data_IF_284993675680
#
_entry.id   IF_284993675680
#
_cell.length_a   1.000
_cell.length_b   1.000
_cell.length_c   1.000
_cell.angle_alpha   90.00
_cell.angle_beta   90.00
_cell.angle_gamma   90.00
#
_symmetry.space_group_name_H-M   'P 1'
#
loop_
_entity.id
_entity.type
_entity.pdbx_description
1 polymer ?
2 polymer ?
3 non-polymer ?
4 non-polymer ?
5 non-polymer ?
6 non-polymer ?
7 water ?
#
loop_
_entity_poly.entity_id
_entity_poly.type
_entity_poly.pdbx_seq_one_letter_code
_entity_poly.pdbx_strand_id
2 'polydeoxyribonucleotide' '(DA)(DT)(DT)(DG)(DT)(DG)(DG)(DC)(DC)(DA)(DC)(DA)(DA)(DT)' ?
#
# COMPACT_ATOMS: atom_id res chain seq x y z
N UNK A 24 16.89 -11.84 12.55
CA UNK A 24 16.81 -10.40 12.40
C UNK A 24 15.37 -9.89 12.47
N UNK A 25 14.90 -9.32 11.36
CA UNK A 25 13.57 -8.68 11.32
C UNK A 25 12.46 -9.69 11.55
N UNK A 26 11.41 -9.27 12.26
CA UNK A 26 10.25 -10.09 12.47
C UNK A 26 9.00 -9.25 12.22
N UNK A 27 7.89 -9.92 12.06
CA UNK A 27 6.59 -9.25 11.97
C UNK A 27 5.86 -9.37 13.30
N UNK A 28 5.25 -8.28 13.75
CA UNK A 28 4.43 -8.30 14.95
C UNK A 28 2.98 -8.57 14.57
N UNK A 29 2.36 -9.59 15.20
CA UNK A 29 0.95 -9.91 14.95
C UNK A 29 0.22 -9.66 16.26
N UNK A 30 -0.90 -10.36 16.50
CA UNK A 30 -1.71 -10.07 17.69
C UNK A 30 -1.08 -10.58 19.00
N UNK A 31 -1.63 -10.10 20.11
CA UNK A 31 -1.35 -10.62 21.47
C UNK A 31 0.13 -10.57 21.81
N UNK A 32 0.83 -9.57 21.27
CA UNK A 32 2.25 -9.42 21.58
C UNK A 32 3.17 -10.39 20.90
N UNK A 33 2.66 -11.26 20.05
CA UNK A 33 3.47 -12.27 19.37
C UNK A 33 4.20 -11.71 18.16
N UNK A 34 5.33 -12.33 17.80
CA UNK A 34 6.07 -11.96 16.59
C UNK A 34 6.54 -13.23 15.88
N UNK A 35 6.59 -13.17 14.55
CA UNK A 35 7.01 -14.33 13.73
C UNK A 35 8.13 -13.92 12.79
N UNK A 36 8.97 -14.86 12.38
CA UNK A 36 10.07 -14.48 11.47
C UNK A 36 9.56 -14.02 10.11
N UNK A 37 10.34 -13.16 9.47
CA UNK A 37 10.04 -12.84 8.08
C UNK A 37 10.44 -14.02 7.19
N UNK A 38 10.08 -13.96 5.91
CA UNK A 38 10.46 -14.94 4.89
C UNK A 38 9.92 -16.34 5.20
N UNK A 39 8.74 -16.44 5.81
CA UNK A 39 8.23 -17.75 6.22
C UNK A 39 6.71 -17.67 6.27
N UNK A 40 6.06 -17.94 5.13
CA UNK A 40 4.60 -17.80 5.09
C UNK A 40 3.91 -18.80 6.02
N UNK A 41 4.42 -20.04 6.06
CA UNK A 41 3.79 -21.05 6.89
C UNK A 41 3.70 -20.63 8.35
N UNK A 42 4.77 -20.04 8.88
CA UNK A 42 4.73 -19.59 10.28
C UNK A 42 3.89 -18.35 10.46
N UNK A 43 3.81 -17.50 9.43
CA UNK A 43 2.95 -16.32 9.55
C UNK A 43 1.50 -16.75 9.65
N UNK A 44 1.08 -17.68 8.79
CA UNK A 44 -0.31 -18.16 8.86
C UNK A 44 -0.61 -18.86 10.19
N UNK A 45 0.30 -19.73 10.62
CA UNK A 45 0.08 -20.40 11.89
C UNK A 45 0.02 -19.41 13.04
N UNK A 46 0.84 -18.35 12.94
CA UNK A 46 0.84 -17.32 13.95
C UNK A 46 -0.50 -16.58 14.02
N UNK A 47 -1.08 -16.25 12.86
CA UNK A 47 -2.39 -15.58 12.88
C UNK A 47 -3.44 -16.48 13.53
N UNK A 48 -3.42 -17.77 13.19
CA UNK A 48 -4.38 -18.69 13.80
C UNK A 48 -4.23 -18.71 15.32
N UNK A 49 -3.00 -18.68 15.82
CA UNK A 49 -2.79 -18.78 17.26
C UNK A 49 -3.03 -17.46 18.00
N UNK A 50 -2.63 -16.33 17.41
CA UNK A 50 -2.57 -15.07 18.12
C UNK A 50 -3.39 -13.96 17.46
N UNK A 51 -3.91 -14.21 16.28
CA UNK A 51 -4.68 -13.21 15.57
C UNK A 51 -3.77 -12.21 14.88
N UNK A 52 -4.36 -11.32 14.06
CA UNK A 52 -3.58 -10.25 13.39
C UNK A 52 -3.19 -9.15 14.37
N UNK A 53 -2.30 -8.25 13.93
CA UNK A 53 -1.91 -7.14 14.79
C UNK A 53 -3.12 -6.30 15.21
N UNK A 54 -4.04 -6.05 14.30
CA UNK A 54 -5.29 -5.39 14.69
C UNK A 54 -6.45 -6.01 13.93
N UNK A 55 -7.42 -6.51 14.67
CA UNK A 55 -8.67 -7.00 14.11
C UNK A 55 -9.54 -5.80 13.76
N UNK A 56 -10.09 -5.72 12.54
CA UNK A 56 -10.92 -4.54 12.20
C UNK A 56 -12.23 -4.55 12.97
N UNK A 57 -12.62 -3.38 13.47
CA UNK A 57 -13.95 -3.21 14.05
C UNK A 57 -14.89 -2.78 12.93
N UNK A 58 -16.05 -3.43 12.85
CA UNK A 58 -17.01 -3.30 11.78
C UNK A 58 -18.34 -2.82 12.36
N UNK A 59 -19.12 -2.15 11.51
CA UNK A 59 -20.46 -1.68 11.88
C UNK A 59 -21.49 -2.81 11.79
N UNK A 60 -21.55 -3.48 10.64
CA UNK A 60 -22.64 -4.44 10.41
C UNK A 60 -22.27 -5.88 10.69
N UNK A 61 -20.96 -6.21 10.72
CA UNK A 61 -20.51 -7.60 10.79
C UNK A 61 -21.15 -8.43 9.69
N UNK A 62 -21.20 -7.83 8.49
CA UNK A 62 -21.88 -8.40 7.35
C UNK A 62 -21.05 -8.13 6.09
N UNK A 63 -20.80 -9.18 5.32
CA UNK A 63 -20.14 -9.05 4.01
C UNK A 63 -21.08 -9.56 2.92
N UNK A 64 -21.14 -8.84 1.79
CA UNK A 64 -21.90 -9.29 0.63
C UNK A 64 -21.01 -10.02 -0.35
N UNK A 65 -21.47 -11.19 -0.82
CA UNK A 65 -20.82 -11.93 -1.91
C UNK A 65 -21.74 -11.81 -3.12
N UNK A 66 -21.26 -11.13 -4.16
CA UNK A 66 -22.07 -10.75 -5.33
C UNK A 66 -21.55 -11.54 -6.53
N UNK A 67 -22.42 -12.32 -7.17
CA UNK A 67 -21.97 -13.18 -8.25
C UNK A 67 -23.13 -13.52 -9.18
N UNK A 68 -22.78 -14.24 -10.26
CA UNK A 68 -23.67 -14.69 -11.34
C UNK A 68 -23.66 -16.21 -11.43
N UNK A 69 -23.47 -16.88 -10.30
CA UNK A 69 -23.36 -18.34 -10.29
C UNK A 69 -24.16 -18.92 -9.15
N UNK A 70 -25.46 -18.58 -9.10
CA UNK A 70 -26.32 -19.11 -8.06
C UNK A 70 -26.32 -20.64 -8.11
N UNK A 71 -26.28 -21.25 -6.92
CA UNK A 71 -26.23 -22.69 -6.72
C UNK A 71 -24.93 -23.33 -7.22
N UNK A 72 -23.88 -22.54 -7.48
CA UNK A 72 -22.63 -23.11 -7.91
C UNK A 72 -21.91 -23.78 -6.74
N UNK A 73 -21.37 -24.98 -6.99
CA UNK A 73 -20.64 -25.67 -5.94
C UNK A 73 -19.39 -24.89 -5.54
N UNK A 74 -18.66 -24.39 -6.54
CA UNK A 74 -17.44 -23.64 -6.28
C UNK A 74 -17.70 -22.41 -5.42
N UNK A 75 -18.77 -21.66 -5.73
CA UNK A 75 -19.13 -20.50 -4.91
C UNK A 75 -19.34 -20.91 -3.46
N UNK A 76 -20.00 -22.07 -3.24
CA UNK A 76 -20.22 -22.55 -1.89
C UNK A 76 -18.90 -22.94 -1.22
N UNK A 77 -18.01 -23.58 -1.96
CA UNK A 77 -16.72 -23.92 -1.37
C UNK A 77 -15.94 -22.63 -1.02
N UNK A 78 -15.96 -21.68 -1.94
CA UNK A 78 -15.32 -20.38 -1.71
C UNK A 78 -15.91 -19.71 -0.48
N UNK A 79 -17.24 -19.68 -0.38
CA UNK A 79 -17.86 -19.04 0.78
C UNK A 79 -17.46 -19.73 2.08
N UNK A 80 -17.38 -21.05 2.07
CA UNK A 80 -17.05 -21.78 3.28
C UNK A 80 -15.62 -21.50 3.74
N UNK A 81 -14.68 -21.42 2.80
CA UNK A 81 -13.30 -21.09 3.17
C UNK A 81 -13.20 -19.66 3.69
N UNK A 82 -13.88 -18.74 3.01
CA UNK A 82 -13.87 -17.35 3.46
C UNK A 82 -14.40 -17.25 4.88
N UNK A 83 -15.56 -17.88 5.12
CA UNK A 83 -16.18 -17.71 6.43
C UNK A 83 -15.34 -18.37 7.53
N UNK A 84 -14.74 -19.54 7.24
CA UNK A 84 -13.95 -20.16 8.30
C UNK A 84 -12.62 -19.44 8.51
N UNK A 85 -12.02 -18.90 7.45
CA UNK A 85 -10.71 -18.25 7.65
C UNK A 85 -10.86 -16.86 8.26
N UNK A 86 -11.93 -16.13 7.92
CA UNK A 86 -12.18 -14.84 8.55
C UNK A 86 -12.33 -15.02 10.04
N UNK A 87 -13.01 -16.10 10.46
CA UNK A 87 -13.17 -16.35 11.89
C UNK A 87 -11.88 -16.89 12.52
N UNK A 88 -11.26 -17.92 11.92
CA UNK A 88 -10.20 -18.67 12.61
C UNK A 88 -8.81 -18.10 12.36
N UNK A 89 -8.58 -17.51 11.20
CA UNK A 89 -7.24 -16.96 10.91
C UNK A 89 -7.21 -15.49 11.30
N UNK A 90 -8.24 -14.75 10.94
CA UNK A 90 -8.28 -13.30 11.15
C UNK A 90 -8.94 -12.94 12.47
N UNK A 91 -9.55 -13.93 13.14
CA UNK A 91 -10.21 -13.68 14.44
C UNK A 91 -11.28 -12.59 14.36
N UNK A 92 -11.99 -12.50 13.24
CA UNK A 92 -13.09 -11.57 13.09
C UNK A 92 -14.34 -12.40 13.29
N UNK A 93 -15.00 -12.18 14.43
CA UNK A 93 -16.06 -13.07 14.89
C UNK A 93 -17.45 -12.58 14.49
N UNK A 94 -18.37 -13.55 14.41
CA UNK A 94 -19.81 -13.28 14.22
C UNK A 94 -20.13 -12.65 12.88
N UNK A 95 -19.32 -12.94 11.84
CA UNK A 95 -19.56 -12.38 10.52
C UNK A 95 -20.55 -13.25 9.77
N UNK A 96 -21.46 -12.62 9.03
CA UNK A 96 -22.34 -13.35 8.13
C UNK A 96 -22.10 -12.86 6.71
N UNK A 97 -22.25 -13.78 5.77
CA UNK A 97 -22.08 -13.49 4.36
C UNK A 97 -23.45 -13.60 3.72
N UNK A 98 -23.90 -12.52 3.08
CA UNK A 98 -25.12 -12.54 2.29
C UNK A 98 -24.76 -12.54 0.81
N UNK A 99 -25.60 -13.20 0.00
CA UNK A 99 -25.38 -13.36 -1.43
C UNK A 99 -26.36 -12.50 -2.22
N UNK A 100 -25.88 -11.95 -3.32
CA UNK A 100 -26.67 -11.17 -4.25
C UNK A 100 -26.32 -11.66 -5.64
N UNK A 101 -27.33 -12.02 -6.42
CA UNK A 101 -27.15 -12.59 -7.74
C UNK A 101 -27.48 -11.52 -8.77
N UNK A 102 -26.53 -11.22 -9.66
CA UNK A 102 -26.82 -10.39 -10.82
C UNK A 102 -27.14 -11.28 -12.01
N UNK A 103 -28.07 -10.83 -12.85
CA UNK A 103 -28.59 -11.68 -13.91
C UNK A 103 -27.83 -11.53 -15.23
N UNK A 104 -26.97 -10.51 -15.37
CA UNK A 104 -26.24 -10.29 -16.62
C UNK A 104 -24.87 -9.67 -16.34
N UNK A 105 -23.80 -10.08 -17.06
CA UNK A 105 -22.45 -9.52 -16.80
C UNK A 105 -22.25 -8.13 -17.37
N UNK A 106 -23.09 -7.18 -16.95
CA UNK A 106 -22.99 -5.83 -17.45
C UNK A 106 -23.07 -4.84 -16.31
N UNK A 107 -22.63 -3.62 -16.59
CA UNK A 107 -22.46 -2.63 -15.53
C UNK A 107 -23.76 -2.41 -14.78
N UNK A 108 -24.86 -2.15 -15.49
CA UNK A 108 -26.10 -1.79 -14.79
C UNK A 108 -26.64 -2.94 -13.95
N UNK A 109 -26.58 -4.16 -14.46
CA UNK A 109 -27.07 -5.30 -13.71
C UNK A 109 -26.23 -5.55 -12.47
N UNK A 110 -24.90 -5.47 -12.59
CA UNK A 110 -24.06 -5.65 -11.42
C UNK A 110 -24.22 -4.50 -10.45
N UNK A 111 -24.24 -3.27 -10.96
CA UNK A 111 -24.41 -2.12 -10.08
C UNK A 111 -25.72 -2.19 -9.29
N UNK A 112 -26.77 -2.76 -9.90
CA UNK A 112 -28.02 -2.88 -9.18
C UNK A 112 -27.85 -3.75 -7.95
N UNK A 113 -27.03 -4.82 -8.06
CA UNK A 113 -26.82 -5.68 -6.89
C UNK A 113 -25.88 -5.07 -5.88
N UNK A 114 -24.87 -4.32 -6.33
CA UNK A 114 -24.04 -3.57 -5.39
C UNK A 114 -24.90 -2.64 -4.55
N UNK A 115 -25.80 -1.90 -5.21
CA UNK A 115 -26.67 -0.99 -4.48
C UNK A 115 -27.62 -1.74 -3.56
N UNK A 116 -28.13 -2.90 -4.00
CA UNK A 116 -28.95 -3.70 -3.11
C UNK A 116 -28.16 -4.12 -1.89
N UNK A 117 -26.90 -4.53 -2.09
CA UNK A 117 -26.11 -4.96 -0.93
C UNK A 117 -25.90 -3.80 0.04
N UNK A 118 -25.48 -2.65 -0.49
CA UNK A 118 -25.30 -1.47 0.36
C UNK A 118 -26.59 -1.13 1.11
N UNK A 119 -27.74 -1.22 0.42
CA UNK A 119 -28.99 -0.93 1.10
C UNK A 119 -29.27 -1.89 2.25
N UNK A 120 -28.84 -3.16 2.15
CA UNK A 120 -29.09 -4.07 3.29
C UNK A 120 -28.21 -3.81 4.50
N UNK A 121 -27.11 -3.08 4.34
CA UNK A 121 -26.18 -2.83 5.42
C UNK A 121 -25.01 -3.82 5.47
N UNK A 122 -23.92 -3.47 4.80
CA UNK A 122 -22.75 -4.35 4.74
C UNK A 122 -21.48 -3.55 4.99
N UNK A 123 -20.44 -4.26 5.47
CA UNK A 123 -19.14 -3.64 5.70
C UNK A 123 -18.22 -3.70 4.49
N UNK A 124 -18.49 -4.61 3.56
CA UNK A 124 -17.66 -4.79 2.38
C UNK A 124 -18.35 -5.69 1.38
N UNK A 125 -17.88 -5.62 0.13
CA UNK A 125 -18.45 -6.39 -0.96
C UNK A 125 -17.35 -7.22 -1.63
N UNK A 126 -17.62 -8.49 -1.80
CA UNK A 126 -16.81 -9.39 -2.61
C UNK A 126 -17.55 -9.66 -3.91
N UNK A 127 -16.91 -9.36 -5.04
CA UNK A 127 -17.62 -9.28 -6.32
C UNK A 127 -16.93 -10.20 -7.31
N UNK A 128 -17.65 -11.21 -7.77
CA UNK A 128 -17.09 -12.21 -8.68
C UNK A 128 -17.49 -11.84 -10.11
N UNK A 129 -16.51 -11.58 -10.95
CA UNK A 129 -16.73 -11.34 -12.38
C UNK A 129 -16.49 -12.63 -13.17
N UNK A 130 -17.17 -12.82 -14.32
CA UNK A 130 -17.02 -14.10 -15.04
C UNK A 130 -15.71 -14.23 -15.81
N UNK A 131 -15.12 -13.14 -16.27
CA UNK A 131 -13.98 -13.23 -17.19
C UNK A 131 -13.25 -11.89 -17.22
N UNK A 132 -12.17 -11.87 -18.00
CA UNK A 132 -11.40 -10.64 -18.23
C UNK A 132 -12.24 -9.60 -18.98
N UNK A 133 -12.30 -8.40 -18.44
CA UNK A 133 -13.16 -7.36 -19.02
C UNK A 133 -12.70 -6.03 -18.43
N UNK A 134 -11.70 -5.46 -19.08
CA UNK A 134 -11.04 -4.29 -18.51
C UNK A 134 -12.00 -3.12 -18.33
N UNK A 135 -12.81 -2.73 -19.32
CA UNK A 135 -13.75 -1.62 -19.07
C UNK A 135 -14.77 -1.89 -17.97
N UNK A 136 -15.34 -3.10 -17.93
CA UNK A 136 -16.31 -3.39 -16.89
C UNK A 136 -15.64 -3.37 -15.52
N UNK A 137 -14.46 -3.98 -15.43
CA UNK A 137 -13.74 -4.04 -14.16
C UNK A 137 -13.45 -2.64 -13.64
N UNK A 138 -12.85 -1.76 -14.48
CA UNK A 138 -12.51 -0.45 -13.93
C UNK A 138 -13.72 0.44 -13.70
N UNK A 139 -14.82 0.28 -14.43
CA UNK A 139 -16.01 1.06 -14.10
C UNK A 139 -16.60 0.64 -12.77
N UNK A 140 -16.75 -0.67 -12.58
CA UNK A 140 -17.23 -1.17 -11.30
C UNK A 140 -16.26 -0.81 -10.17
N UNK A 141 -14.96 -1.03 -10.38
CA UNK A 141 -14.00 -0.78 -9.31
C UNK A 141 -14.03 0.67 -8.87
N UNK A 142 -14.08 1.61 -9.82
CA UNK A 142 -14.12 3.00 -9.42
C UNK A 142 -15.41 3.34 -8.69
N UNK A 143 -16.53 2.74 -9.09
CA UNK A 143 -17.77 2.94 -8.34
C UNK A 143 -17.63 2.43 -6.90
N UNK A 144 -17.13 1.20 -6.75
CA UNK A 144 -17.02 0.57 -5.44
C UNK A 144 -16.02 1.30 -4.54
N UNK A 145 -14.87 1.70 -5.09
CA UNK A 145 -13.89 2.41 -4.28
C UNK A 145 -14.49 3.69 -3.72
N UNK A 146 -15.36 4.33 -4.51
CA UNK A 146 -16.07 5.49 -4.02
C UNK A 146 -17.21 5.18 -3.06
N UNK A 147 -17.52 3.91 -2.76
CA UNK A 147 -18.69 3.53 -1.96
C UNK A 147 -18.37 2.73 -0.70
N UNK A 148 -17.54 1.69 -0.80
CA UNK A 148 -17.45 0.67 0.27
C UNK A 148 -16.20 -0.16 0.00
N UNK A 149 -15.53 -0.68 1.04
CA UNK A 149 -14.41 -1.60 0.79
C UNK A 149 -14.85 -2.76 -0.07
N UNK A 150 -13.99 -3.18 -1.01
CA UNK A 150 -14.40 -4.21 -1.97
C UNK A 150 -13.24 -5.08 -2.41
N UNK A 151 -13.59 -6.28 -2.87
CA UNK A 151 -12.62 -7.28 -3.33
C UNK A 151 -13.18 -7.94 -4.57
N UNK A 152 -12.51 -7.81 -5.70
CA UNK A 152 -12.95 -8.52 -6.87
C UNK A 152 -12.31 -9.88 -6.96
N UNK A 153 -12.97 -10.75 -7.75
CA UNK A 153 -12.54 -12.11 -8.05
C UNK A 153 -12.95 -12.44 -9.48
N UNK A 154 -12.17 -13.31 -10.14
CA UNK A 154 -12.50 -13.79 -11.49
C UNK A 154 -12.89 -15.25 -11.41
N UNK A 155 -14.13 -15.56 -11.81
CA UNK A 155 -14.59 -16.93 -11.70
C UNK A 155 -13.76 -17.87 -12.57
N UNK A 156 -13.41 -17.44 -13.78
CA UNK A 156 -12.64 -18.31 -14.65
C UNK A 156 -11.24 -18.57 -14.11
N UNK A 157 -10.68 -17.62 -13.35
CA UNK A 157 -9.38 -17.87 -12.72
C UNK A 157 -9.53 -18.74 -11.47
N UNK A 158 -10.46 -18.35 -10.60
CA UNK A 158 -10.75 -19.10 -9.39
C UNK A 158 -11.00 -20.59 -9.66
N UNK A 159 -11.67 -20.90 -10.77
CA UNK A 159 -11.95 -22.28 -11.17
C UNK A 159 -10.73 -23.01 -11.68
N UNK A 160 -9.58 -22.35 -11.74
CA UNK A 160 -8.34 -22.97 -12.16
C UNK A 160 -7.22 -22.66 -11.18
N UNK A 161 -7.52 -22.72 -9.88
CA UNK A 161 -6.53 -22.44 -8.85
C UNK A 161 -6.72 -23.34 -7.64
N UNK A 162 -5.63 -23.54 -6.91
CA UNK A 162 -5.73 -24.10 -5.56
C UNK A 162 -6.53 -23.13 -4.70
N UNK A 163 -7.72 -23.53 -4.28
CA UNK A 163 -8.62 -22.59 -3.62
C UNK A 163 -8.06 -22.15 -2.26
N UNK A 164 -7.29 -23.02 -1.60
CA UNK A 164 -6.72 -22.69 -0.30
C UNK A 164 -5.75 -21.52 -0.42
N UNK A 165 -4.80 -21.60 -1.35
CA UNK A 165 -3.89 -20.49 -1.55
C UNK A 165 -4.60 -19.26 -2.07
N UNK A 166 -5.60 -19.45 -2.94
CA UNK A 166 -6.36 -18.33 -3.48
C UNK A 166 -7.02 -17.52 -2.35
N UNK A 167 -7.83 -18.19 -1.52
CA UNK A 167 -8.53 -17.48 -0.45
C UNK A 167 -7.56 -16.97 0.60
N UNK A 168 -6.48 -17.71 0.90
CA UNK A 168 -5.53 -17.28 1.93
C UNK A 168 -5.03 -15.87 1.63
N UNK A 169 -4.52 -15.67 0.42
CA UNK A 169 -3.98 -14.37 0.06
C UNK A 169 -5.06 -13.33 -0.19
N UNK A 170 -6.17 -13.74 -0.82
CA UNK A 170 -7.35 -12.89 -0.97
C UNK A 170 -7.71 -12.18 0.32
N UNK A 171 -7.74 -12.91 1.43
CA UNK A 171 -8.20 -12.33 2.69
C UNK A 171 -7.18 -11.37 3.29
N UNK A 172 -5.87 -11.58 3.02
CA UNK A 172 -4.92 -10.61 3.54
C UNK A 172 -5.32 -9.23 3.07
N UNK A 173 -5.55 -9.08 1.76
CA UNK A 173 -5.82 -7.74 1.28
C UNK A 173 -7.25 -7.31 1.56
N UNK A 174 -8.22 -8.25 1.63
CA UNK A 174 -9.57 -7.81 1.97
C UNK A 174 -9.67 -7.34 3.43
N UNK A 175 -9.11 -8.10 4.37
CA UNK A 175 -9.04 -7.65 5.75
C UNK A 175 -8.36 -6.28 5.85
N UNK A 176 -7.27 -6.07 5.08
CA UNK A 176 -6.63 -4.76 5.09
C UNK A 176 -7.57 -3.68 4.56
N UNK A 177 -8.29 -3.97 3.48
CA UNK A 177 -9.26 -2.99 2.95
C UNK A 177 -10.37 -2.69 3.93
N UNK A 178 -10.76 -3.64 4.78
CA UNK A 178 -11.73 -3.41 5.84
C UNK A 178 -11.15 -2.62 7.01
N UNK A 179 -9.87 -2.22 6.95
CA UNK A 179 -9.25 -1.45 8.02
C UNK A 179 -8.48 -2.28 9.03
N UNK A 180 -8.36 -3.60 8.82
CA UNK A 180 -7.56 -4.43 9.75
C UNK A 180 -6.09 -4.17 9.50
N UNK A 181 -5.22 -4.62 10.40
CA UNK A 181 -3.77 -4.54 10.20
C UNK A 181 -3.22 -5.94 10.37
N UNK A 182 -2.96 -6.65 9.28
CA UNK A 182 -2.56 -8.07 9.44
C UNK A 182 -1.34 -8.23 10.32
N UNK A 183 -0.27 -7.48 10.03
CA UNK A 183 0.97 -7.55 10.77
C UNK A 183 1.72 -6.25 10.51
N UNK A 184 2.60 -5.88 11.44
CA UNK A 184 3.48 -4.72 11.22
C UNK A 184 4.92 -5.17 11.35
N UNK A 185 5.84 -4.29 10.92
CA UNK A 185 7.28 -4.51 11.11
C UNK A 185 7.63 -4.29 12.56
N UNK A 186 8.44 -5.18 13.10
CA UNK A 186 9.02 -5.02 14.42
C UNK A 186 10.29 -4.21 14.27
N UNK A 187 10.24 -2.92 14.55
CA UNK A 187 11.44 -2.11 14.40
C UNK A 187 11.77 -1.47 15.73
N UNK A 188 13.04 -1.14 15.88
CA UNK A 188 13.50 -0.40 17.05
C UNK A 188 12.90 0.99 17.07
N UNK A 189 12.12 1.35 18.09
CA UNK A 189 11.48 2.67 18.10
C UNK A 189 12.48 3.83 18.18
N UNK A 190 13.73 3.58 18.56
CA UNK A 190 14.72 4.64 18.62
C UNK A 190 15.51 4.82 17.33
N UNK A 191 15.31 3.97 16.32
CA UNK A 191 16.05 4.12 15.06
C UNK A 191 15.10 4.48 13.92
N UNK A 192 15.57 5.30 13.00
CA UNK A 192 14.82 5.58 11.79
C UNK A 192 13.84 6.71 11.96
N UNK A 193 12.97 6.87 10.95
CA UNK A 193 12.20 8.09 10.81
C UNK A 193 10.94 8.04 11.65
N UNK A 194 10.50 9.22 12.09
CA UNK A 194 9.16 9.33 12.71
C UNK A 194 8.07 9.08 11.68
N UNK A 195 8.16 9.73 10.53
CA UNK A 195 7.33 9.37 9.40
C UNK A 195 8.18 9.36 8.14
N UNK A 196 7.72 8.58 7.18
CA UNK A 196 8.30 8.52 5.84
C UNK A 196 7.19 8.92 4.88
N UNK A 197 7.47 9.86 4.00
CA UNK A 197 6.49 10.30 3.01
C UNK A 197 6.95 9.79 1.65
N UNK A 198 6.12 8.93 1.05
CA UNK A 198 6.40 8.40 -0.28
C UNK A 198 5.74 9.41 -1.20
N UNK A 199 6.46 9.96 -2.16
CA UNK A 199 5.90 11.08 -2.96
C UNK A 199 6.54 11.07 -4.33
N UNK A 200 5.96 11.86 -5.24
CA UNK A 200 6.40 11.77 -6.61
C UNK A 200 5.22 12.02 -7.51
N UNK A 201 5.31 11.51 -8.72
CA UNK A 201 4.18 11.64 -9.62
C UNK A 201 4.25 10.43 -10.51
N UNK A 202 3.14 10.04 -11.10
CA UNK A 202 3.18 9.01 -12.14
C UNK A 202 2.54 9.55 -13.42
N UNK A 203 3.19 9.27 -14.53
CA UNK A 203 2.70 9.67 -15.86
C UNK A 203 1.59 8.73 -16.29
N UNK A 204 0.50 9.33 -16.77
CA UNK A 204 -0.59 8.67 -17.49
C UNK A 204 -0.18 8.43 -18.93
N UNK A 205 0.46 9.42 -19.53
CA UNK A 205 0.93 9.38 -20.90
C UNK A 205 2.01 10.43 -20.99
N UNK A 206 2.42 10.78 -22.22
CA UNK A 206 3.54 11.68 -22.42
C UNK A 206 3.27 13.07 -21.86
N UNK A 207 2.02 13.44 -21.62
CA UNK A 207 1.67 14.79 -21.23
C UNK A 207 1.03 14.85 -19.84
N UNK A 208 0.17 13.90 -19.51
CA UNK A 208 -0.63 14.00 -18.31
C UNK A 208 -0.03 13.17 -17.17
N UNK A 209 -0.27 13.61 -15.95
CA UNK A 209 0.27 12.89 -14.78
C UNK A 209 -0.60 13.20 -13.57
N UNK A 210 -0.35 12.48 -12.45
CA UNK A 210 -0.85 12.97 -11.18
C UNK A 210 0.24 12.81 -10.12
N UNK A 211 0.20 13.65 -9.09
CA UNK A 211 1.14 13.58 -7.99
C UNK A 211 0.54 12.76 -6.87
N UNK A 212 1.42 12.14 -6.08
CA UNK A 212 0.93 11.39 -4.91
C UNK A 212 1.79 11.72 -3.71
N UNK A 213 1.24 11.52 -2.51
CA UNK A 213 2.02 11.65 -1.28
C UNK A 213 1.36 10.74 -0.24
N UNK A 214 2.13 9.82 0.33
CA UNK A 214 1.59 8.77 1.20
C UNK A 214 2.45 8.75 2.46
N UNK A 215 1.82 8.95 3.63
CA UNK A 215 2.55 9.01 4.91
C UNK A 215 2.57 7.64 5.57
N UNK A 216 3.77 7.14 5.91
CA UNK A 216 3.95 5.86 6.62
C UNK A 216 4.63 6.03 7.95
N UNK A 217 4.31 5.13 8.91
CA UNK A 217 5.18 4.95 10.06
C UNK A 217 6.32 4.03 9.69
N UNK A 218 7.37 4.06 10.51
CA UNK A 218 8.49 3.15 10.23
C UNK A 218 8.12 1.68 10.40
N UNK A 219 6.99 1.38 11.05
CA UNK A 219 6.56 -0.03 11.10
C UNK A 219 5.84 -0.46 9.84
N UNK A 220 5.77 0.40 8.81
CA UNK A 220 5.19 0.00 7.56
C UNK A 220 3.72 0.36 7.38
N UNK A 221 3.04 0.86 8.41
CA UNK A 221 1.62 1.17 8.27
C UNK A 221 1.40 2.54 7.64
N UNK A 222 0.44 2.61 6.73
CA UNK A 222 0.08 3.87 6.04
C UNK A 222 -0.86 4.69 6.92
N UNK A 223 -0.53 5.97 7.16
CA UNK A 223 -1.33 6.85 8.01
C UNK A 223 -2.28 7.75 7.21
N UNK A 224 -1.91 8.11 5.99
CA UNK A 224 -2.69 9.11 5.26
C UNK A 224 -2.22 9.10 3.83
N UNK A 225 -3.14 9.25 2.86
CA UNK A 225 -2.64 9.35 1.51
C UNK A 225 -3.46 10.36 0.73
N UNK A 226 -2.76 11.03 -0.18
CA UNK A 226 -3.34 12.11 -0.99
C UNK A 226 -2.87 11.93 -2.42
N UNK A 227 -3.76 12.18 -3.38
CA UNK A 227 -3.33 12.26 -4.77
C UNK A 227 -3.92 13.51 -5.39
N UNK A 228 -3.18 14.07 -6.31
CA UNK A 228 -3.65 15.27 -7.00
C UNK A 228 -4.63 14.87 -8.08
N UNK A 229 -5.40 15.83 -8.61
CA UNK A 229 -6.04 15.59 -9.90
C UNK A 229 -5.01 15.31 -10.98
N UNK A 230 -5.48 14.70 -12.08
CA UNK A 230 -4.68 14.56 -13.27
C UNK A 230 -4.48 15.95 -13.86
N UNK A 231 -3.22 16.29 -14.13
CA UNK A 231 -2.76 17.60 -14.62
C UNK A 231 -1.72 17.35 -15.72
N UNK A 232 -1.33 18.43 -16.44
CA UNK A 232 -0.26 18.27 -17.43
C UNK A 232 1.11 18.47 -16.79
N UNK A 233 2.14 17.98 -17.50
CA UNK A 233 3.50 18.04 -16.96
C UNK A 233 3.88 19.44 -16.55
N UNK A 234 3.37 20.45 -17.27
CA UNK A 234 3.68 21.83 -16.91
C UNK A 234 3.22 22.21 -15.52
N UNK A 235 2.32 21.43 -14.90
CA UNK A 235 1.80 21.79 -13.60
C UNK A 235 2.39 20.90 -12.48
N UNK A 236 3.37 20.06 -12.83
CA UNK A 236 3.95 19.08 -11.89
C UNK A 236 4.42 19.74 -10.60
N UNK A 237 5.35 20.69 -10.69
CA UNK A 237 5.92 21.19 -9.43
C UNK A 237 4.92 21.89 -8.52
N UNK A 238 3.94 22.62 -9.09
CA UNK A 238 2.90 23.21 -8.27
C UNK A 238 2.11 22.15 -7.49
N UNK A 239 1.67 21.10 -8.16
CA UNK A 239 0.85 20.09 -7.52
C UNK A 239 1.68 19.15 -6.67
N UNK A 240 2.99 19.03 -6.90
CA UNK A 240 3.81 18.21 -6.02
C UNK A 240 3.86 18.83 -4.62
N UNK A 241 4.12 20.14 -4.58
CA UNK A 241 4.14 20.84 -3.30
C UNK A 241 2.77 20.80 -2.64
N UNK A 242 1.69 21.06 -3.41
CA UNK A 242 0.38 21.12 -2.73
C UNK A 242 -0.05 19.74 -2.24
N UNK A 243 0.29 18.68 -2.97
CA UNK A 243 -0.12 17.33 -2.57
C UNK A 243 0.61 16.90 -1.30
N UNK A 244 1.90 17.22 -1.21
CA UNK A 244 2.64 16.89 0.01
C UNK A 244 2.08 17.69 1.19
N UNK A 245 1.84 18.99 0.99
CA UNK A 245 1.31 19.78 2.08
C UNK A 245 -0.01 19.20 2.57
N UNK A 246 -0.87 18.79 1.64
CA UNK A 246 -2.18 18.25 1.99
C UNK A 246 -2.06 16.96 2.79
N UNK A 247 -1.09 16.10 2.44
CA UNK A 247 -0.97 14.83 3.17
C UNK A 247 -0.43 15.08 4.56
N UNK A 248 0.47 16.05 4.72
CA UNK A 248 0.98 16.34 6.07
C UNK A 248 -0.12 16.96 6.92
N UNK A 249 -0.93 17.87 6.34
CA UNK A 249 -2.06 18.41 7.09
C UNK A 249 -3.00 17.29 7.57
N UNK A 250 -3.31 16.35 6.68
CA UNK A 250 -4.20 15.27 7.04
C UNK A 250 -3.59 14.39 8.11
N UNK A 251 -2.30 14.08 7.97
CA UNK A 251 -1.65 13.29 8.99
C UNK A 251 -1.68 14.01 10.34
N UNK A 252 -1.44 15.32 10.34
CA UNK A 252 -1.32 16.04 11.59
C UNK A 252 -2.69 16.21 12.27
N UNK A 253 -3.74 16.35 11.47
CA UNK A 253 -5.08 16.44 12.06
C UNK A 253 -5.51 15.11 12.66
N UNK A 254 -5.18 14.00 11.99
CA UNK A 254 -5.56 12.69 12.49
C UNK A 254 -4.60 12.16 13.53
N UNK A 255 -3.40 12.72 13.64
CA UNK A 255 -2.41 12.36 14.65
C UNK A 255 -1.90 13.63 15.34
N UNK A 256 -2.77 14.34 16.07
CA UNK A 256 -2.37 15.66 16.57
C UNK A 256 -1.27 15.61 17.62
N UNK A 257 -0.99 14.47 18.24
CA UNK A 257 0.04 14.40 19.26
C UNK A 257 1.38 13.87 18.75
N UNK A 258 1.44 13.44 17.49
CA UNK A 258 2.67 13.07 16.81
C UNK A 258 3.64 14.23 16.64
N UNK A 259 4.79 14.16 17.31
CA UNK A 259 5.88 15.08 17.05
C UNK A 259 6.75 14.45 15.97
N UNK A 260 6.94 15.15 14.87
CA UNK A 260 7.82 14.65 13.82
C UNK A 260 9.15 15.37 13.98
N UNK A 261 10.12 14.67 14.58
CA UNK A 261 11.46 15.21 14.69
C UNK A 261 12.43 14.59 13.70
N UNK A 262 12.08 13.47 13.08
CA UNK A 262 12.91 12.81 12.05
C UNK A 262 12.02 12.47 10.87
N UNK A 263 12.28 13.10 9.73
CA UNK A 263 11.40 12.98 8.56
C UNK A 263 12.22 12.51 7.35
N UNK A 264 11.67 11.57 6.59
CA UNK A 264 12.31 11.14 5.35
C UNK A 264 11.31 11.18 4.20
N UNK A 265 11.72 11.74 3.06
CA UNK A 265 10.95 11.66 1.82
C UNK A 265 11.53 10.57 0.93
N UNK A 266 10.69 9.67 0.43
CA UNK A 266 11.06 8.71 -0.62
C UNK A 266 10.37 9.19 -1.89
N UNK A 267 11.15 9.68 -2.85
CA UNK A 267 10.62 10.20 -4.11
C UNK A 267 10.78 9.16 -5.19
N UNK A 268 9.70 8.87 -5.92
CA UNK A 268 9.72 7.85 -6.97
C UNK A 268 8.71 8.22 -8.05
N UNK A 269 8.66 7.38 -9.07
CA UNK A 269 7.70 7.46 -10.14
C UNK A 269 8.34 8.01 -11.41
N UNK A 270 7.80 7.59 -12.55
CA UNK A 270 8.20 8.17 -13.83
C UNK A 270 7.54 9.54 -13.94
N UNK A 271 8.33 10.59 -13.85
CA UNK A 271 7.85 11.95 -13.76
C UNK A 271 8.74 12.89 -14.58
N UNK A 272 8.40 14.18 -14.72
CA UNK A 272 9.23 15.06 -15.55
C UNK A 272 10.65 15.16 -15.02
N UNK A 273 11.59 15.28 -15.95
CA UNK A 273 13.01 15.39 -15.62
C UNK A 273 13.29 16.85 -15.31
N UNK A 274 13.08 17.20 -14.03
CA UNK A 274 13.33 18.52 -13.48
C UNK A 274 14.05 18.39 -12.15
N UNK A 275 15.13 17.61 -12.14
CA UNK A 275 15.68 17.09 -10.88
C UNK A 275 16.06 18.20 -9.92
N UNK A 276 16.87 19.17 -10.38
CA UNK A 276 17.28 20.25 -9.50
C UNK A 276 16.10 21.14 -9.11
N UNK A 277 15.19 21.42 -10.05
CA UNK A 277 14.00 22.19 -9.72
C UNK A 277 13.10 21.44 -8.75
N UNK A 278 12.97 20.13 -8.93
CA UNK A 278 12.14 19.32 -8.02
C UNK A 278 12.73 19.31 -6.62
N UNK A 279 14.04 19.03 -6.51
CA UNK A 279 14.68 19.05 -5.20
C UNK A 279 14.49 20.39 -4.49
N UNK A 280 14.64 21.50 -5.22
CA UNK A 280 14.44 22.81 -4.61
C UNK A 280 13.02 22.97 -4.07
N UNK A 281 12.01 22.53 -4.82
CA UNK A 281 10.62 22.61 -4.37
C UNK A 281 10.37 21.70 -3.16
N UNK A 282 10.94 20.51 -3.17
CA UNK A 282 10.75 19.62 -2.03
C UNK A 282 11.37 20.21 -0.77
N UNK A 283 12.56 20.81 -0.91
CA UNK A 283 13.18 21.46 0.23
C UNK A 283 12.32 22.61 0.75
N UNK A 284 11.83 23.46 -0.17
CA UNK A 284 10.94 24.55 0.23
C UNK A 284 9.73 24.03 0.97
N UNK A 285 9.19 22.90 0.53
CA UNK A 285 7.97 22.34 1.13
C UNK A 285 8.21 21.97 2.59
N UNK A 286 9.30 21.25 2.86
CA UNK A 286 9.67 20.91 4.24
C UNK A 286 9.87 22.17 5.07
N UNK A 287 10.60 23.14 4.52
CA UNK A 287 10.79 24.41 5.24
C UNK A 287 9.48 25.10 5.54
N UNK A 288 8.55 25.09 4.58
CA UNK A 288 7.27 25.73 4.85
C UNK A 288 6.49 24.97 5.91
N UNK A 289 6.58 23.63 5.89
CA UNK A 289 5.90 22.84 6.93
C UNK A 289 6.54 23.08 8.28
N UNK A 290 7.86 23.30 8.34
CA UNK A 290 8.51 23.67 9.59
C UNK A 290 7.98 25.00 10.11
N UNK A 291 7.88 26.00 9.22
CA UNK A 291 7.38 27.31 9.61
C UNK A 291 5.93 27.23 10.10
N UNK A 292 5.11 26.41 9.45
CA UNK A 292 3.74 26.18 9.88
C UNK A 292 3.63 25.28 11.12
N UNK A 293 4.74 24.82 11.68
CA UNK A 293 4.72 23.95 12.85
C UNK A 293 3.93 22.66 12.60
N UNK A 294 3.97 22.18 11.37
CA UNK A 294 3.41 20.87 11.04
C UNK A 294 4.38 19.74 11.33
N UNK A 295 5.69 20.03 11.36
CA UNK A 295 6.71 19.16 11.90
C UNK A 295 7.51 20.00 12.88
N UNK A 296 8.40 19.34 13.62
CA UNK A 296 9.23 20.05 14.58
C UNK A 296 10.06 21.14 13.91
N UNK A 297 10.21 22.28 14.61
CA UNK A 297 11.12 23.32 14.14
C UNK A 297 12.56 22.80 14.05
N UNK A 298 12.90 21.79 14.84
CA UNK A 298 14.22 21.18 14.81
C UNK A 298 14.24 19.86 14.03
N UNK A 299 13.26 19.64 13.15
CA UNK A 299 13.19 18.38 12.40
C UNK A 299 14.51 18.13 11.68
N UNK A 300 14.96 16.89 11.72
CA UNK A 300 16.05 16.39 10.87
C UNK A 300 15.41 15.65 9.70
N UNK A 301 15.79 16.00 8.47
CA UNK A 301 15.15 15.36 7.33
C UNK A 301 16.13 15.06 6.21
N UNK A 302 15.73 14.10 5.39
CA UNK A 302 16.46 13.80 4.15
C UNK A 302 15.44 13.55 3.05
N UNK A 303 15.81 13.93 1.84
CA UNK A 303 14.99 13.70 0.65
C UNK A 303 15.75 12.72 -0.22
N UNK A 304 15.14 11.57 -0.49
CA UNK A 304 15.82 10.47 -1.19
C UNK A 304 15.09 10.17 -2.48
N UNK A 305 15.85 9.84 -3.52
CA UNK A 305 15.29 9.27 -4.75
C UNK A 305 15.47 7.77 -4.72
N UNK A 306 14.35 7.03 -4.86
CA UNK A 306 14.39 5.58 -4.91
C UNK A 306 14.02 5.16 -6.34
N UNK A 307 14.92 4.43 -6.99
CA UNK A 307 14.79 3.99 -8.38
C UNK A 307 15.09 2.50 -8.47
N UNK A 308 14.17 1.72 -9.04
CA UNK A 308 14.48 0.34 -9.38
C UNK A 308 15.43 0.35 -10.57
N UNK A 309 16.53 -0.40 -10.49
CA UNK A 309 17.48 -0.45 -11.58
C UNK A 309 17.50 -1.87 -12.16
N UNK A 310 18.34 -2.08 -13.17
CA UNK A 310 18.37 -3.33 -13.91
C UNK A 310 18.71 -4.53 -13.03
N UNK A 311 17.93 -5.60 -13.07
CA UNK A 311 18.27 -6.80 -12.32
C UNK A 311 19.59 -7.38 -12.77
N UNK A 312 20.28 -8.04 -11.83
CA UNK A 312 21.52 -8.76 -12.12
C UNK A 312 21.56 -10.02 -11.27
N UNK A 313 22.52 -10.90 -11.55
CA UNK A 313 22.54 -12.21 -10.93
C UNK A 313 23.91 -12.48 -10.36
N UNK A 314 23.98 -12.85 -9.09
CA UNK A 314 25.26 -13.28 -8.53
C UNK A 314 25.47 -14.75 -8.88
N UNK A 315 26.48 -15.04 -9.69
CA UNK A 315 26.77 -16.43 -10.04
C UNK A 315 27.59 -17.12 -8.97
N UNK A 316 27.66 -16.51 -7.78
CA UNK A 316 28.55 -16.93 -6.72
C UNK A 316 29.80 -16.08 -6.68
N UNK A 324 25.01 -14.12 0.51
CA UNK A 324 24.42 -13.27 1.56
C UNK A 324 24.27 -11.79 1.16
N UNK A 325 23.33 -11.51 0.26
CA UNK A 325 23.00 -10.15 -0.14
C UNK A 325 21.69 -9.67 0.47
N UNK A 326 21.13 -10.44 1.39
CA UNK A 326 19.89 -10.07 2.07
C UNK A 326 20.21 -8.96 3.07
N UNK A 327 19.86 -7.73 2.71
CA UNK A 327 20.18 -6.57 3.51
C UNK A 327 21.47 -5.84 3.13
N UNK A 328 22.16 -6.26 2.07
CA UNK A 328 23.46 -5.66 1.76
C UNK A 328 23.32 -4.26 1.18
N UNK A 329 24.17 -3.35 1.67
CA UNK A 329 24.20 -1.95 1.26
C UNK A 329 25.51 -1.64 0.55
N UNK A 330 25.42 -0.97 -0.60
CA UNK A 330 26.58 -0.62 -1.43
C UNK A 330 26.68 0.89 -1.50
N UNK A 331 27.84 1.43 -1.20
CA UNK A 331 28.06 2.86 -1.36
C UNK A 331 28.71 3.11 -2.72
N UNK A 332 28.08 3.95 -3.55
CA UNK A 332 28.63 4.37 -4.83
C UNK A 332 29.28 5.75 -4.76
N UNK A 333 28.80 6.61 -3.89
CA UNK A 333 29.40 7.90 -3.58
C UNK A 333 28.83 8.36 -2.24
N UNK A 334 29.20 9.57 -1.81
CA UNK A 334 28.70 10.05 -0.52
C UNK A 334 27.19 10.15 -0.54
N UNK A 335 26.60 10.32 -1.71
CA UNK A 335 25.15 10.53 -1.81
C UNK A 335 24.41 9.38 -2.48
N UNK A 336 25.12 8.44 -3.12
CA UNK A 336 24.49 7.45 -3.98
C UNK A 336 24.76 6.06 -3.43
N UNK A 337 23.67 5.27 -3.25
CA UNK A 337 23.74 3.97 -2.63
C UNK A 337 22.94 2.98 -3.47
N UNK A 338 23.19 1.70 -3.23
CA UNK A 338 22.45 0.62 -3.88
C UNK A 338 22.10 -0.45 -2.84
N UNK A 339 20.80 -0.81 -2.75
CA UNK A 339 20.35 -1.87 -1.87
C UNK A 339 20.13 -3.12 -2.71
N UNK A 340 20.84 -4.21 -2.38
CA UNK A 340 20.74 -5.44 -3.18
C UNK A 340 19.56 -6.27 -2.70
N UNK A 341 18.38 -5.87 -3.12
CA UNK A 341 17.17 -6.60 -2.75
C UNK A 341 17.06 -7.89 -3.56
N UNK A 342 16.74 -8.98 -2.88
CA UNK A 342 16.59 -10.26 -3.56
C UNK A 342 15.27 -10.28 -4.34
N UNK A 343 15.29 -10.93 -5.50
CA UNK A 343 14.06 -11.06 -6.28
C UNK A 343 13.05 -11.89 -5.48
N UNK A 344 11.80 -11.42 -5.35
CA UNK A 344 10.72 -12.13 -4.62
C UNK A 344 10.22 -13.38 -5.35
N UNK A 352 24.04 -23.65 -12.49
CA UNK A 352 23.73 -22.25 -12.26
C UNK A 352 23.23 -22.00 -10.83
N UNK A 353 24.17 -21.77 -9.91
CA UNK A 353 23.85 -21.29 -8.56
C UNK A 353 23.68 -19.76 -8.60
N UNK A 354 22.71 -19.34 -9.39
CA UNK A 354 22.52 -17.94 -9.77
C UNK A 354 21.51 -17.31 -8.81
N UNK A 355 21.93 -16.28 -8.05
CA UNK A 355 21.09 -15.57 -7.10
C UNK A 355 20.56 -14.30 -7.75
N UNK A 356 19.23 -14.17 -7.97
CA UNK A 356 18.70 -12.97 -8.62
C UNK A 356 18.60 -11.82 -7.63
N UNK A 357 19.11 -10.66 -8.06
CA UNK A 357 19.06 -9.42 -7.31
C UNK A 357 18.19 -8.44 -8.09
N UNK A 358 17.32 -7.71 -7.37
CA UNK A 358 16.55 -6.63 -7.93
C UNK A 358 16.97 -5.36 -7.22
N UNK A 359 18.06 -4.73 -7.64
CA UNK A 359 18.64 -3.64 -6.85
C UNK A 359 17.77 -2.40 -6.84
N UNK A 360 17.91 -1.64 -5.76
CA UNK A 360 17.22 -0.39 -5.60
C UNK A 360 18.28 0.69 -5.43
N UNK A 361 18.29 1.65 -6.36
CA UNK A 361 19.10 2.85 -6.23
C UNK A 361 18.50 3.78 -5.16
N UNK A 362 19.35 4.33 -4.30
CA UNK A 362 18.93 5.31 -3.27
C UNK A 362 19.86 6.49 -3.34
N UNK A 363 19.36 7.66 -3.74
CA UNK A 363 20.19 8.86 -3.82
C UNK A 363 19.71 9.88 -2.81
N UNK A 364 20.65 10.39 -2.01
CA UNK A 364 20.31 11.46 -1.08
C UNK A 364 20.44 12.77 -1.84
N UNK A 365 19.31 13.40 -2.18
CA UNK A 365 19.41 14.65 -2.94
C UNK A 365 19.40 15.89 -2.06
N UNK A 366 18.95 15.78 -0.80
CA UNK A 366 18.98 16.91 0.10
C UNK A 366 18.83 16.42 1.54
N UNK A 367 19.51 17.09 2.48
CA UNK A 367 19.35 16.75 3.91
C UNK A 367 19.88 17.91 4.73
N UNK A 368 19.48 17.98 6.00
CA UNK A 368 20.00 18.99 6.92
C UNK A 368 20.78 18.33 8.05
N UNK A 369 21.39 17.19 7.74
CA UNK A 369 22.15 16.47 8.76
C UNK A 369 23.52 17.12 8.94
N UNK A 370 24.05 17.04 10.15
CA UNK A 370 25.43 17.51 10.33
C UNK A 370 26.42 16.47 9.85
N UNK A 371 27.66 16.93 9.59
CA UNK A 371 28.65 15.99 9.11
C UNK A 371 28.91 14.90 10.14
N UNK A 372 28.78 15.21 11.43
CA UNK A 372 29.05 14.21 12.45
C UNK A 372 27.99 13.12 12.51
N UNK A 373 26.74 13.43 12.16
CA UNK A 373 25.70 12.42 12.20
C UNK A 373 25.44 11.76 10.84
N UNK A 374 26.15 12.17 9.80
CA UNK A 374 25.70 11.86 8.45
C UNK A 374 25.71 10.36 8.18
N UNK A 375 26.85 9.71 8.41
CA UNK A 375 26.89 8.31 8.03
C UNK A 375 26.07 7.44 8.96
N UNK A 376 25.92 7.84 10.24
CA UNK A 376 24.99 7.13 11.12
C UNK A 376 23.59 7.18 10.53
N UNK A 377 23.22 8.35 10.04
CA UNK A 377 21.86 8.53 9.47
C UNK A 377 21.72 7.80 8.15
N UNK A 378 22.79 7.75 7.34
CA UNK A 378 22.75 6.98 6.11
C UNK A 378 22.43 5.53 6.40
N UNK A 379 23.13 4.94 7.38
CA UNK A 379 22.87 3.54 7.71
C UNK A 379 21.43 3.35 8.15
N UNK A 380 20.91 4.26 8.96
CA UNK A 380 19.56 4.12 9.46
C UNK A 380 18.52 4.24 8.34
N UNK A 381 18.73 5.15 7.38
CA UNK A 381 17.70 5.30 6.31
C UNK A 381 17.76 4.11 5.36
N UNK A 382 18.96 3.56 5.11
CA UNK A 382 19.06 2.38 4.26
C UNK A 382 18.48 1.13 4.92
N UNK A 383 18.72 0.96 6.23
CA UNK A 383 18.10 -0.15 6.92
C UNK A 383 16.58 0.00 6.87
N UNK A 384 16.12 1.22 7.04
CA UNK A 384 14.68 1.50 7.04
C UNK A 384 14.03 1.10 5.71
N UNK A 385 14.69 1.45 4.62
CA UNK A 385 14.19 1.09 3.29
C UNK A 385 14.17 -0.40 3.13
N UNK A 386 15.20 -1.09 3.64
CA UNK A 386 15.18 -2.55 3.61
C UNK A 386 14.02 -3.12 4.44
N UNK A 387 13.77 -2.60 5.66
CA UNK A 387 12.63 -3.11 6.42
C UNK A 387 11.31 -2.85 5.72
N UNK A 388 11.15 -1.66 5.13
CA UNK A 388 9.91 -1.33 4.39
C UNK A 388 9.71 -2.24 3.19
N UNK A 389 10.79 -2.81 2.63
CA UNK A 389 10.67 -3.73 1.50
C UNK A 389 10.02 -5.04 1.90
N UNK A 390 9.88 -5.30 3.21
CA UNK A 390 9.28 -6.51 3.71
C UNK A 390 7.80 -6.32 4.02
N UNK A 391 7.24 -5.13 3.83
CA UNK A 391 5.84 -4.85 4.13
C UNK A 391 5.02 -4.94 2.85
N UNK A 392 4.02 -5.81 2.85
CA UNK A 392 3.16 -5.99 1.69
C UNK A 392 1.86 -6.61 2.18
N UNK A 393 0.75 -5.87 2.10
CA UNK A 393 -0.51 -6.49 2.52
C UNK A 393 -1.35 -6.91 1.34
N UNK A 394 -0.74 -7.04 0.17
CA UNK A 394 -1.47 -7.62 -0.94
C UNK A 394 -1.60 -9.13 -0.79
N UNK A 395 -0.73 -9.73 0.00
CA UNK A 395 -0.72 -11.17 0.19
C UNK A 395 0.32 -11.51 1.24
N UNK A 396 0.46 -12.83 1.49
CA UNK A 396 1.39 -13.28 2.53
C UNK A 396 2.86 -13.07 2.15
N UNK A 397 3.19 -13.23 0.88
CA UNK A 397 4.59 -13.23 0.46
C UNK A 397 5.08 -11.81 0.21
N UNK A 398 6.24 -11.50 0.77
CA UNK A 398 6.84 -10.18 0.62
C UNK A 398 7.06 -9.85 -0.86
N UNK A 399 6.83 -8.58 -1.22
CA UNK A 399 7.12 -8.11 -2.56
C UNK A 399 8.60 -7.75 -2.74
N UNK A 400 9.35 -7.64 -1.63
CA UNK A 400 10.76 -7.20 -1.66
C UNK A 400 10.92 -5.87 -2.41
N UNK A 401 9.97 -4.96 -2.19
CA UNK A 401 10.00 -3.61 -2.75
C UNK A 401 9.43 -2.69 -1.69
N UNK A 402 10.10 -1.59 -1.35
CA UNK A 402 9.60 -0.74 -0.25
C UNK A 402 8.17 -0.30 -0.48
N UNK A 403 7.38 -0.33 0.59
CA UNK A 403 5.99 -0.01 0.47
C UNK A 403 5.78 1.44 0.02
N UNK A 404 6.79 2.30 0.28
CA UNK A 404 6.70 3.69 -0.14
C UNK A 404 6.81 3.85 -1.64
N UNK A 405 7.31 2.84 -2.35
CA UNK A 405 7.38 2.83 -3.80
C UNK A 405 6.27 1.97 -4.40
N UNK A 406 6.06 0.81 -3.80
CA UNK A 406 5.09 -0.19 -4.28
C UNK A 406 3.64 0.32 -4.21
N UNK A 407 3.21 0.85 -3.07
CA UNK A 407 1.82 1.28 -2.96
C UNK A 407 1.46 2.40 -3.93
N UNK A 408 2.31 3.42 -4.14
CA UNK A 408 2.02 4.38 -5.22
C UNK A 408 1.89 3.73 -6.59
N UNK A 409 2.67 2.69 -6.89
CA UNK A 409 2.50 1.98 -8.16
C UNK A 409 1.12 1.34 -8.26
N UNK A 410 0.63 0.75 -7.16
CA UNK A 410 -0.71 0.18 -7.18
C UNK A 410 -1.74 1.26 -7.44
N UNK A 411 -1.60 2.40 -6.78
CA UNK A 411 -2.51 3.53 -6.98
C UNK A 411 -2.47 3.98 -8.44
N UNK A 412 -1.25 4.08 -9.00
CA UNK A 412 -1.12 4.57 -10.37
C UNK A 412 -1.88 3.68 -11.35
N UNK A 413 -1.78 2.36 -11.17
CA UNK A 413 -2.51 1.44 -12.01
C UNK A 413 -4.02 1.68 -12.01
N UNK A 414 -4.58 1.98 -10.85
CA UNK A 414 -6.02 2.24 -10.81
C UNK A 414 -6.36 3.59 -11.46
N UNK A 415 -5.65 4.66 -11.05
CA UNK A 415 -5.99 6.00 -11.53
C UNK A 415 -5.86 6.08 -13.06
N UNK A 416 -4.78 5.54 -13.61
CA UNK A 416 -4.56 5.57 -15.04
C UNK A 416 -5.71 4.91 -15.80
N UNK A 417 -6.06 3.70 -15.39
CA UNK A 417 -7.09 2.94 -16.08
C UNK A 417 -8.50 3.45 -15.83
N UNK A 418 -8.78 4.01 -14.65
CA UNK A 418 -10.08 4.62 -14.45
C UNK A 418 -10.21 5.86 -15.35
N UNK A 419 -9.10 6.58 -15.57
CA UNK A 419 -9.12 7.65 -16.55
C UNK A 419 -9.27 7.10 -17.97
N UNK A 420 -8.51 6.06 -18.31
CA UNK A 420 -8.51 5.55 -19.68
C UNK A 420 -9.88 5.01 -20.08
N UNK A 421 -10.56 4.29 -19.18
CA UNK A 421 -11.85 3.67 -19.49
C UNK A 421 -13.02 4.41 -18.89
N UNK A 422 -12.80 5.68 -18.54
CA UNK A 422 -13.90 6.56 -18.14
C UNK A 422 -14.77 6.12 -16.99
N UNK A 423 -14.18 5.56 -15.93
CA UNK A 423 -14.93 5.29 -14.72
C UNK A 423 -15.15 6.54 -13.88
N UNK A 424 -15.53 6.32 -12.60
CA UNK A 424 -15.81 7.43 -11.68
C UNK A 424 -14.50 7.92 -11.06
N UNK A 425 -14.17 9.21 -11.21
CA UNK A 425 -12.93 9.73 -10.62
C UNK A 425 -12.81 9.38 -9.14
N UNK A 426 -11.57 9.07 -8.73
CA UNK A 426 -11.24 8.74 -7.35
C UNK A 426 -10.38 9.87 -6.80
N UNK A 427 -10.94 10.68 -5.90
CA UNK A 427 -10.15 11.69 -5.19
C UNK A 427 -10.34 11.56 -3.69
N UNK A 428 -9.33 11.08 -2.94
CA UNK A 428 -9.51 10.83 -1.51
C UNK A 428 -9.80 12.06 -0.66
N UNK A 429 -9.60 13.27 -1.15
CA UNK A 429 -9.82 14.42 -0.27
C UNK A 429 -11.29 14.51 0.15
N UNK A 430 -11.49 14.86 1.41
CA UNK A 430 -12.82 14.85 2.01
C UNK A 430 -13.38 13.47 2.31
N UNK A 431 -12.67 12.38 2.00
CA UNK A 431 -13.22 11.04 2.15
C UNK A 431 -12.31 10.25 3.09
N UNK A 432 -12.67 10.16 4.39
CA UNK A 432 -11.73 9.60 5.34
C UNK A 432 -11.38 8.16 5.00
N UNK A 433 -12.35 7.39 4.49
CA UNK A 433 -12.08 6.01 4.12
C UNK A 433 -11.00 5.92 3.04
N UNK A 434 -11.05 6.80 2.04
CA UNK A 434 -10.03 6.75 1.00
C UNK A 434 -8.70 7.31 1.47
N UNK A 435 -8.71 8.20 2.46
CA UNK A 435 -7.45 8.76 2.95
C UNK A 435 -6.68 7.84 3.87
N UNK A 436 -7.35 6.85 4.48
CA UNK A 436 -6.72 6.05 5.51
C UNK A 436 -6.74 4.55 5.23
N UNK A 437 -7.46 4.09 4.24
CA UNK A 437 -7.46 2.64 4.09
C UNK A 437 -6.75 2.27 2.79
N UNK A 438 -6.19 1.09 2.69
CA UNK A 438 -5.43 0.70 1.48
C UNK A 438 -6.33 0.14 0.38
N UNK A 439 -7.16 1.04 -0.18
CA UNK A 439 -8.13 0.64 -1.21
C UNK A 439 -7.47 0.22 -2.52
N UNK A 440 -6.18 0.52 -2.70
CA UNK A 440 -5.44 0.19 -3.89
C UNK A 440 -4.86 -1.22 -3.90
N UNK A 441 -5.07 -2.04 -2.86
CA UNK A 441 -4.44 -3.36 -2.82
C UNK A 441 -5.09 -4.33 -3.82
X LIG D 1 -6.15 -6.25 -5.20
X LIG E 1 4.35 23.67 -12.05
X LIG F 1 27.86 9.39 11.68
X LIG G 1 20.10 -14.69 -16.42
X LIG H 1 -17.80 -3.04 16.15
X LIG I 1 -26.96 -5.91 7.80
X LIG J 1 22.48 4.94 -6.58
X LIG K 1 -0.80 -0.07 5.06
X LIG K 1 0.71 -0.42 5.00
X LIG K 1 -1.14 0.54 6.30
X LIG K 1 1.04 -2.18 4.68
X LIG L 1 -8.97 10.95 -10.88
X LIG L 1 -7.54 11.32 -10.51
X LIG L 1 -9.36 9.72 -10.27
X LIG L 1 -7.47 12.21 -8.92
X LIG M 1 -8.15 20.55 -11.58
X LIG M 1 -6.71 20.48 -12.07
X LIG M 1 -8.19 21.24 -10.35
X LIG M 1 -6.51 19.52 -13.61
X LIG N 1 27.69 -5.88 -6.81
X LIG N 1 26.65 -4.83 -7.22
X LIG N 1 27.25 -6.62 -5.68
X LIG N 1 27.16 -3.56 -8.43
X LIG O 1 19.57 -4.05 6.60
X LIG O 1 20.04 -5.40 7.14
X LIG O 1 20.24 -3.64 5.41
X LIG O 1 19.18 -5.74 8.69
X LIG P 1 13.90 1.51 10.83
X LIG P 1 12.61 2.05 10.26
X LIG P 1 14.01 1.75 12.22
X LIG P 1 11.70 0.92 9.16
#
# INVERSE_FOLDING_TARGET
MGSSHHHHHHSQDPMMEYKIVENGLTYRIGNGASVPISNTGELIKGLRNYGPYEVPSLKYNQIALIHNNQFSSLINQLKSQISSKIDEVWHIHNINISEFIYDSPHFDSIKSQVDNAIDTGVDGIMLVLPEYNTPLYYKLKSYLINSIPSQFMRYDILSNRNLTFYVDNLLVQFVSKLGGKPWILNVDPEKGSDIIIGTGATRIDNVNLFCFAMVFKKDGTMLWNEISPIVTSSEYLTYLKSTIKKVVYGFKKSNPDWDVEKLTLHVSGKRPKMKDGETKILKETVEELKKQEMVSRDVKYAILHLNETHPFWVMGDPNNRFHPYEGTKVKLSSKRYLLTLLQPYLKRNGLEMVTPIKPLSVEIVSDNWTSEEYYHNVHEILDEIYYLSKMNWRGFRSRNLPVTVNYPKLVAGIIANVNRYGGYPINPEGNRSLQTNPWFL
MG MG
MG MG
MG MG
CL CL
K K
K K
K K
BME C1 C2 O1 S2
BME C1 C2 O1 S2
BME C1 C2 O1 S2
BME C1 C2 O1 S2
BME C1 C2 O1 S2
BME C1 C2 O1 S2
#
